data_IF_973747586534
#
_entry.id   IF_973747586534
#
_cell.length_a   1.000
_cell.length_b   1.000
_cell.length_c   1.000
_cell.angle_alpha   90.00
_cell.angle_beta   90.00
_cell.angle_gamma   90.00
#
_symmetry.space_group_name_H-M   'P 1'
#
loop_
_entity.id
_entity.type
_entity.pdbx_description
1 polymer ?
#
# COMPACT_ATOMS: atom_id res chain seq x y z
N UNK A 1 19.69 -5.39 -10.56
CA UNK A 1 18.33 -5.50 -9.58
C UNK A 1 18.15 -7.02 -9.46
N UNK A 2 17.97 -7.73 -8.54
CA UNK A 2 17.84 -8.86 -7.83
C UNK A 2 16.19 -8.94 -7.70
N UNK A 3 15.28 -10.05 -8.01
CA UNK A 3 13.95 -10.42 -7.96
C UNK A 3 14.02 -11.49 -7.74
N UNK A 4 12.76 -11.48 -6.88
CA UNK A 4 11.99 -13.01 -5.80
C UNK A 4 10.36 -12.94 -6.60
N UNK A 5 10.24 -14.20 -6.36
CA UNK A 5 8.88 -14.49 -6.10
C UNK A 5 8.09 -14.90 -4.77
N UNK A 6 7.33 -14.64 -4.20
CA UNK A 6 6.49 -15.05 -3.08
C UNK A 6 5.01 -15.14 -3.17
N UNK A 7 4.67 -16.44 -3.64
CA UNK A 7 3.13 -16.20 -3.95
C UNK A 7 2.52 -16.97 -2.88
N UNK A 8 2.37 -16.68 -2.10
CA UNK A 8 2.00 -16.23 -0.92
C UNK A 8 1.45 -15.23 -0.17
N UNK A 9 2.81 -14.70 -0.19
CA UNK A 9 2.89 -13.22 -0.04
C UNK A 9 1.92 -12.19 -1.24
N UNK A 10 2.04 -12.69 -2.20
CA UNK A 10 1.43 -12.01 -3.24
C UNK A 10 0.00 -11.98 -3.22
N UNK A 11 -0.98 -12.79 -1.99
CA UNK A 11 -2.03 -12.76 -2.00
C UNK A 11 -2.36 -11.80 -1.42
N UNK A 12 -1.74 -11.12 -0.44
CA UNK A 12 -2.01 -9.71 0.37
C UNK A 12 -2.08 -8.07 -0.43
N UNK A 13 -4.11 -8.06 -0.37
CA UNK A 13 -4.49 -6.68 -0.76
C UNK A 13 -3.33 -5.71 -1.07
N UNK A 14 -3.64 -4.19 -2.04
CA UNK A 14 -3.34 -3.29 -1.71
C UNK A 14 -4.56 -2.29 -0.22
N UNK A 15 -3.38 -1.90 0.55
CA UNK A 15 -4.68 -0.50 1.28
C UNK A 15 -3.47 0.78 0.92
N UNK A 16 -3.97 1.86 1.37
CA UNK A 16 -2.96 3.23 1.46
C UNK A 16 -2.76 3.55 2.90
N UNK A 17 -3.99 2.85 2.86
CA UNK A 17 -3.08 2.71 4.88
C UNK A 17 -3.56 1.23 5.32
N UNK A 18 -2.38 0.44 4.77
CA UNK A 18 -2.17 -1.12 5.42
C UNK A 18 -1.84 -1.06 6.56
N UNK A 19 -2.64 -2.76 6.88
CA UNK A 19 -2.40 -3.31 8.78
C UNK A 19 -0.88 -4.05 8.61
N UNK A 20 -0.29 -4.43 7.63
CA UNK A 20 0.68 -4.57 7.12
C UNK A 20 2.17 -3.71 6.78
N UNK A 21 3.36 -4.55 6.78
CA UNK A 21 4.63 -3.52 6.35
C UNK A 21 5.16 -5.18 6.08
N UNK A 22 6.28 -4.96 5.32
CA UNK A 22 6.82 -6.25 4.74
C UNK A 22 8.34 -6.07 4.30
N UNK A 23 8.98 -7.02 4.35
CA UNK A 23 10.50 -6.99 4.05
C UNK A 23 11.06 -8.21 3.53
N UNK A 24 11.39 -8.22 2.90
CA UNK A 24 12.79 -9.40 1.97
C UNK A 24 14.06 -9.00 1.98
N UNK A 25 14.58 -7.80 2.51
CA UNK A 25 15.89 -7.88 3.22
C UNK A 25 16.55 -8.29 4.32
N UNK A 26 16.91 -10.11 4.25
CA UNK A 26 17.23 -10.87 5.25
C UNK A 26 18.25 -11.99 4.29
N UNK A 27 19.20 -12.63 4.89
CA UNK A 27 19.88 -13.29 4.97
C UNK A 27 19.62 -14.67 4.01
N UNK A 28 17.87 -15.20 4.69
CA UNK A 28 17.29 -16.37 4.33
C UNK A 28 16.44 -16.28 2.78
N UNK A 29 16.62 -15.60 2.34
CA UNK A 29 15.85 -15.16 0.88
C UNK A 29 14.28 -15.46 1.22
N UNK A 30 14.08 -15.16 2.07
CA UNK A 30 12.18 -15.24 2.34
C UNK A 30 11.79 -13.95 2.52
N UNK A 31 10.53 -13.61 2.59
CA UNK A 31 9.82 -12.62 2.84
C UNK A 31 8.88 -12.33 4.53
N UNK A 32 9.20 -11.61 5.13
CA UNK A 32 8.85 -11.38 6.41
C UNK A 32 7.75 -10.34 6.56
N UNK A 33 6.19 -10.30 7.58
CA UNK A 33 5.29 -9.79 7.31
C UNK A 33 5.12 -9.20 8.80
N UNK A 34 5.01 -7.90 9.09
CA UNK A 34 4.77 -7.02 10.40
C UNK A 34 3.55 -6.55 10.59
N UNK A 35 2.67 -6.57 11.93
CA UNK A 35 1.36 -5.89 11.79
C UNK A 35 1.87 -4.32 12.30
N UNK A 36 1.53 -3.53 11.59
CA UNK A 36 1.51 -2.30 11.96
C UNK A 36 0.55 -2.09 12.70
N UNK A 37 -0.55 -2.38 13.01
CA UNK A 37 -1.72 -2.44 13.76
C UNK A 37 -2.12 -3.94 14.22
N UNK A 38 -3.03 -3.40 14.90
CA UNK A 38 -3.71 -4.64 15.85
C UNK A 38 -4.88 -5.23 14.65
N UNK A 39 -4.95 -7.08 14.58
CA UNK A 39 -5.41 -7.55 13.23
C UNK A 39 -6.33 -8.26 13.95
N UNK A 40 -7.52 -8.36 13.95
CA UNK A 40 -8.28 -9.35 14.42
C UNK A 40 -8.74 -10.43 13.66
N UNK A 41 -9.08 -11.82 14.54
CA UNK A 41 -9.10 -12.91 13.08
C UNK A 41 -10.30 -12.72 12.30
N UNK A 42 -10.03 -13.34 11.15
CA UNK A 42 -11.12 -12.79 9.74
C UNK A 42 -10.95 -11.60 9.19
N UNK A 43 -9.55 -10.35 9.94
CA UNK A 43 -9.41 -9.22 9.64
C UNK A 43 -8.88 -9.53 8.00
N UNK A 44 -8.47 -8.67 6.75
CA UNK A 44 -7.83 -9.03 5.76
C UNK A 44 -6.39 -8.57 5.62
N UNK A 45 -5.78 -9.11 5.47
CA UNK A 45 -4.32 -8.35 5.70
C UNK A 45 -4.21 -7.66 3.96
N UNK A 46 -3.21 -6.70 4.49
CA UNK A 46 -3.04 -5.91 3.46
C UNK A 46 -1.71 -5.02 3.61
N UNK A 47 -1.25 -4.84 2.94
CA UNK A 47 0.23 -3.62 2.12
C UNK A 47 -0.31 -2.73 1.36
N UNK A 48 1.06 -1.55 1.36
CA UNK A 48 0.88 -0.54 0.55
C UNK A 48 1.89 -1.32 -0.90
N UNK A 49 1.34 -1.07 -2.09
CA UNK A 49 2.05 -1.33 -3.55
C UNK A 49 2.50 -0.08 -3.97
N UNK A 50 1.99 0.84 -3.45
CA UNK A 50 2.38 2.44 -4.02
C UNK A 50 3.77 3.03 -3.72
N UNK A 51 4.74 2.74 -4.47
CA UNK A 51 6.30 3.09 -4.91
C UNK A 51 6.16 4.55 -4.21
N UNK A 52 5.24 4.97 -4.95
CA UNK A 52 4.98 6.72 -4.54
C UNK A 52 4.60 7.33 -3.03
N UNK A 53 4.31 5.97 -2.28
CA UNK A 53 4.19 6.14 -0.70
C UNK A 53 2.93 6.57 -0.33
N UNK A 54 2.75 6.07 0.86
CA UNK A 54 0.84 6.63 0.99
C UNK A 54 0.53 7.85 1.26
N UNK A 55 1.69 8.91 1.35
CA UNK A 55 1.29 10.25 2.00
C UNK A 55 0.97 11.20 0.46
N UNK A 56 1.82 10.73 -0.50
CA UNK A 56 1.37 11.10 -1.98
C UNK A 56 0.10 11.26 -2.31
N UNK A 57 -0.37 12.50 -2.90
CA UNK A 57 -1.73 12.68 -3.38
C UNK A 57 -2.66 11.43 -4.13
N UNK A 58 -3.88 11.29 -4.12
CA UNK A 58 -4.93 9.98 -4.36
C UNK A 58 -4.71 10.01 -5.87
N UNK A 59 -4.48 10.91 -6.55
CA UNK A 59 -4.94 11.13 -8.34
C UNK A 59 -3.33 10.32 -8.09
N UNK A 60 -2.23 10.27 -7.89
CA UNK A 60 -0.66 9.89 -7.86
C UNK A 60 -0.78 8.39 -7.91
N UNK A 61 -1.52 7.99 -6.65
CA UNK A 61 -1.47 7.09 -6.48
C UNK A 61 -2.21 6.02 -7.34
N UNK A 62 -3.57 6.47 -7.42
CA UNK A 62 -4.08 6.01 -8.57
C UNK A 62 -3.68 5.46 -9.93
N UNK A 63 -3.32 6.90 -10.15
CA UNK A 63 -2.20 6.47 -11.72
C UNK A 63 -0.88 5.51 -11.62
N UNK A 64 -0.26 6.01 -10.49
CA UNK A 64 0.90 4.00 -10.62
C UNK A 64 -0.15 2.97 -10.19
N UNK A 65 -1.65 2.73 -9.21
CA UNK A 65 -1.43 1.46 -9.21
C UNK A 65 -2.10 1.29 -10.46
N UNK A 66 -2.79 2.05 -11.35
CA UNK A 66 -3.57 1.62 -12.69
C UNK A 66 -2.60 1.24 -13.98
N UNK A 67 -1.56 2.14 -13.84
CA UNK A 67 -0.59 1.77 -14.37
C UNK A 67 0.79 0.17 -14.31
N UNK A 68 0.60 -0.30 -12.99
CA UNK A 68 1.35 -1.12 -12.52
C UNK A 68 0.66 -2.39 -11.99
N UNK A 69 -0.83 -2.22 -11.44
CA UNK A 69 -1.15 -3.22 -10.88
C UNK A 69 -3.16 -3.09 -11.45
N UNK A 70 -2.93 -2.45 -12.74
CA UNK A 70 -4.48 -2.63 -13.50
C UNK A 70 -5.39 -2.59 -12.50
N UNK A 71 -5.55 -1.39 -11.87
CA UNK A 71 -6.92 -1.20 -10.82
C UNK A 71 -6.99 0.25 -10.35
N UNK A 72 -8.15 0.16 -9.69
CA UNK A 72 -8.27 1.84 -8.91
C UNK A 72 -8.49 1.68 -7.55
N UNK A 73 -7.45 2.17 -6.67
CA UNK A 73 -7.70 2.03 -4.87
C UNK A 73 -9.10 2.55 -5.09
N UNK A 74 -9.88 2.04 -3.71
CA UNK A 74 -10.73 2.21 -2.94
C UNK A 74 -11.03 1.93 -1.28
N UNK A 75 -9.99 1.76 -0.99
CA UNK A 75 -9.42 2.20 0.76
C UNK A 75 -10.12 3.01 1.00
N UNK A 76 -10.07 3.21 2.64
CA UNK A 76 -10.84 4.28 3.36
C UNK A 76 -10.05 5.76 3.25
N UNK A 77 -8.80 5.81 2.68
CA UNK A 77 -8.13 7.15 2.25
C UNK A 77 -8.09 7.68 1.53
N UNK A 78 -8.72 6.67 0.01
CA UNK A 78 -8.69 7.02 -1.47
C UNK A 78 -10.36 7.48 -1.57
N UNK A 79 -11.09 6.81 -0.68
CA UNK A 79 -12.65 7.08 -0.46
C UNK A 79 -12.98 8.73 0.46
N UNK A 80 -12.04 9.09 1.15
CA UNK A 80 -11.84 10.01 1.96
C UNK A 80 -11.70 11.04 1.14
N UNK A 81 -12.05 12.55 1.66
CA UNK A 81 -11.36 13.88 1.14
C UNK A 81 -9.85 13.52 1.07
N UNK A 82 -9.24 14.32 -0.25
CA UNK A 82 -7.47 14.39 -0.57
C UNK A 82 -6.82 15.49 0.74
N UNK A 83 -6.65 14.76 1.86
CA UNK A 83 -5.83 15.90 2.91
C UNK A 83 -4.58 15.95 2.26
N UNK A 84 -4.30 15.16 1.43
CA UNK A 84 -2.93 15.52 0.94
C UNK A 84 -2.26 16.45 -0.33
N UNK A 85 -3.91 16.97 -1.04
CA UNK A 85 -3.36 17.71 -2.20
C UNK A 85 -4.15 19.30 -1.44
N UNK A 86 -3.57 19.85 -0.24
CA UNK A 86 -3.94 20.64 0.00
C UNK A 86 -3.49 22.47 -0.48
N UNK A 87 -4.51 23.03 -1.19
CA UNK A 87 -4.05 24.40 -1.86
C UNK A 87 -4.53 25.66 -0.54
N UNK A 88 -3.61 26.72 -0.65
CA UNK A 88 -3.56 27.54 0.30
C UNK A 88 -4.63 28.82 -0.16
N UNK A 89 -5.68 28.88 0.67
CA UNK A 89 -6.63 30.04 0.65
C UNK A 89 -5.96 31.21 -0.67
N UNK A 90 -6.30 31.86 -1.10
CA UNK A 90 -6.03 33.06 -1.92
C UNK A 90 -6.25 34.53 -0.44
N UNK A 91 -5.58 34.78 0.21
CA UNK A 91 -5.78 36.12 1.10
C UNK A 91 -6.24 37.26 0.50
#
# INVERSE_FOLDING_TARGET
STSALYPLASMAAHSCVPNCMYTSQNPYGSISYFAAHSIAAGDLITISYADCGCAAPTLERWTELARTKDFICTCPQCSAPDATRGVKCAR
#
